data_IF_000360142442
#
_entry.id   IF_000360142442
#
_cell.length_a   1.000
_cell.length_b   1.000
_cell.length_c   1.000
_cell.angle_alpha   90.00
_cell.angle_beta   90.00
_cell.angle_gamma   90.00
#
_symmetry.space_group_name_H-M   'P 1'
#
loop_
_entity.id
_entity.type
_entity.pdbx_description
1 polymer ?
#
# COMPACT_ATOMS: atom_id res chain seq x y z
N UNK A 1 18.80 -20.61 -9.49
CA UNK A 1 17.96 -21.00 -8.72
C UNK A 1 16.98 -20.09 -7.80
N UNK A 2 17.15 -18.94 -7.30
CA UNK A 2 16.20 -17.66 -7.14
C UNK A 2 14.97 -17.75 -8.15
N UNK A 3 15.17 -17.40 -9.75
CA UNK A 3 14.21 -17.87 -11.09
C UNK A 3 13.48 -18.85 -10.27
N UNK A 4 14.02 -19.90 -10.19
CA UNK A 4 12.75 -20.72 -10.30
C UNK A 4 11.80 -20.70 -9.27
N UNK A 5 12.30 -19.87 -7.90
CA UNK A 5 11.40 -19.85 -7.00
C UNK A 5 10.20 -19.10 -6.78
N UNK A 6 10.63 -17.31 -7.58
CA UNK A 6 10.33 -16.77 -8.02
C UNK A 6 9.20 -17.02 -9.23
N UNK A 7 9.61 -17.66 -10.21
CA UNK A 7 8.37 -17.82 -10.99
C UNK A 7 7.75 -18.97 -10.52
N UNK A 8 7.88 -19.88 -9.60
CA UNK A 8 7.32 -20.78 -9.22
C UNK A 8 6.28 -20.30 -8.30
N UNK A 9 6.10 -19.66 -7.23
CA UNK A 9 5.72 -18.66 -6.24
C UNK A 9 4.27 -17.27 -7.00
N UNK A 10 5.04 -16.61 -7.56
CA UNK A 10 4.72 -15.42 -8.01
C UNK A 10 4.23 -14.98 -9.51
N UNK A 11 4.63 -16.17 -10.34
CA UNK A 11 4.96 -16.04 -11.72
C UNK A 11 5.69 -15.24 -12.46
N UNK A 12 4.84 -14.38 -13.45
CA UNK A 12 5.72 -14.13 -14.84
C UNK A 12 5.82 -12.02 -13.70
N UNK A 13 4.60 -12.08 -12.93
CA UNK A 13 4.49 -10.63 -12.32
C UNK A 13 5.38 -10.64 -10.56
N UNK A 14 6.25 -11.51 -10.16
CA UNK A 14 6.91 -11.69 -9.35
C UNK A 14 7.90 -10.74 -9.57
N UNK A 15 8.45 -11.08 -10.92
CA UNK A 15 9.92 -10.23 -11.42
C UNK A 15 9.31 -9.23 -12.11
N UNK A 16 7.91 -8.67 -12.08
CA UNK A 16 7.40 -7.30 -12.56
C UNK A 16 7.69 -6.63 -10.87
N UNK A 17 6.92 -6.85 -9.91
CA UNK A 17 7.02 -6.21 -8.62
C UNK A 17 8.61 -6.05 -7.85
N UNK A 18 9.76 -6.63 -8.45
CA UNK A 18 11.09 -5.97 -8.04
C UNK A 18 10.98 -4.56 -7.86
N UNK A 19 11.62 -3.82 -6.88
CA UNK A 19 12.09 -2.95 -6.69
C UNK A 19 12.71 -2.04 -7.92
N UNK A 20 13.82 -3.19 -8.92
CA UNK A 20 14.70 -2.54 -9.74
C UNK A 20 13.98 -2.90 -11.23
N UNK A 21 12.97 -3.71 -11.19
CA UNK A 21 11.98 -3.85 -12.50
C UNK A 21 11.61 -2.80 -13.73
N UNK A 22 11.90 -3.38 -14.69
CA UNK A 22 12.06 -2.18 -15.61
C UNK A 22 10.44 -1.55 -15.71
N UNK A 23 9.81 -2.35 -15.11
CA UNK A 23 7.71 -1.93 -15.07
C UNK A 23 8.03 -0.84 -13.41
N UNK A 24 8.22 -1.20 -12.88
CA UNK A 24 8.33 -0.65 -11.46
C UNK A 24 8.98 1.18 -11.65
N UNK A 25 9.82 0.84 -12.56
CA UNK A 25 11.06 2.53 -13.13
C UNK A 25 9.93 2.98 -14.34
N UNK A 26 9.20 2.67 -14.74
CA UNK A 26 8.46 2.97 -15.78
C UNK A 26 7.28 3.49 -15.46
N UNK A 27 6.62 3.13 -14.18
CA UNK A 27 5.58 3.23 -13.31
C UNK A 27 5.78 4.46 -12.81
N UNK A 28 7.01 4.86 -12.23
CA UNK A 28 7.34 5.70 -11.17
C UNK A 28 7.68 6.85 -11.70
N UNK A 29 8.12 6.89 -13.54
CA UNK A 29 8.88 8.19 -13.96
C UNK A 29 8.32 9.45 -13.63
N UNK A 30 6.92 9.17 -13.34
CA UNK A 30 6.13 10.72 -13.48
C UNK A 30 5.83 11.20 -12.41
N UNK A 31 6.11 10.37 -11.62
CA UNK A 31 5.56 10.67 -9.87
C UNK A 31 4.59 9.40 -9.55
N UNK A 32 3.93 9.33 -8.08
CA UNK A 32 2.99 8.98 -7.58
C UNK A 32 1.73 9.00 -7.87
N UNK A 33 1.12 10.26 -8.25
CA UNK A 33 -0.29 10.56 -7.95
C UNK A 33 -0.83 11.10 -8.96
N UNK A 34 -1.57 11.31 -9.48
CA UNK A 34 -2.70 12.09 -10.63
C UNK A 34 -2.77 13.22 -9.84
N UNK A 35 -3.60 14.80 -10.62
CA UNK A 35 -4.40 15.38 -10.27
C UNK A 35 -5.68 15.25 -9.84
N UNK A 36 -5.99 15.88 -8.49
CA UNK A 36 -6.96 15.73 -7.77
C UNK A 36 -7.66 14.60 -6.87
N UNK A 37 -6.82 13.33 -7.09
CA UNK A 37 -7.18 12.15 -6.74
C UNK A 37 -6.78 12.02 -5.05
N UNK A 38 -7.47 11.47 -4.30
CA UNK A 38 -7.29 11.72 -3.07
C UNK A 38 -7.02 10.13 -3.10
N UNK A 39 -5.30 9.71 -2.14
CA UNK A 39 -4.71 8.18 -1.76
C UNK A 39 -4.71 8.26 -0.87
N UNK A 40 -5.55 7.01 -0.34
CA UNK A 40 -4.87 6.38 1.44
C UNK A 40 -3.74 5.39 1.20
N UNK A 41 -3.20 5.16 1.64
CA UNK A 41 -1.85 3.74 1.80
C UNK A 41 -2.01 3.19 2.79
N UNK A 42 -2.70 2.04 2.99
CA UNK A 42 -2.97 1.70 4.50
C UNK A 42 -1.60 0.39 4.58
N UNK A 43 -0.61 0.42 5.33
CA UNK A 43 0.69 -0.73 5.55
C UNK A 43 0.43 -1.12 6.73
N UNK A 44 1.09 -2.48 6.76
CA UNK A 44 1.44 -3.20 8.02
C UNK A 44 2.99 -2.72 8.13
N UNK A 45 3.57 -3.02 10.06
CA UNK A 45 5.26 -2.81 10.55
C UNK A 45 5.27 -4.51 10.16
N UNK A 46 4.31 -5.64 10.55
CA UNK A 46 4.38 -6.95 9.98
C UNK A 46 4.37 -7.34 9.04
N UNK A 47 4.47 -6.82 7.82
CA UNK A 47 4.59 -7.09 6.63
C UNK A 47 5.98 -7.94 6.19
N UNK A 48 5.60 -8.95 6.02
CA UNK A 48 6.70 -10.44 5.67
C UNK A 48 7.52 -10.29 4.13
N UNK A 49 6.19 -9.72 3.19
CA UNK A 49 5.90 -9.98 1.45
C UNK A 49 6.85 -8.51 0.83
N UNK A 50 6.24 -7.61 1.66
CA UNK A 50 7.08 -6.07 0.76
C UNK A 50 7.82 -5.49 1.68
N UNK A 51 9.15 -5.28 1.60
CA UNK A 51 10.52 -4.84 2.50
C UNK A 51 11.13 -3.68 1.35
N UNK A 52 11.33 -2.33 2.01
CA UNK A 52 10.65 -1.83 3.24
C UNK A 52 9.12 -1.71 3.02
N UNK A 53 8.65 -1.38 4.09
CA UNK A 53 7.49 -0.95 4.29
C UNK A 53 7.03 0.21 3.75
N UNK A 54 8.01 0.92 4.11
CA UNK A 54 7.65 2.47 3.38
C UNK A 54 7.55 2.27 1.51
N UNK A 55 8.21 1.24 1.07
CA UNK A 55 7.53 1.73 -0.57
C UNK A 55 6.40 1.60 -0.74
N UNK A 56 5.29 1.36 -0.30
CA UNK A 56 4.12 1.20 0.05
C UNK A 56 3.31 1.96 -0.24
N UNK A 57 4.30 3.19 0.02
CA UNK A 57 3.34 4.84 0.91
C UNK A 57 4.14 5.64 -0.63
N UNK A 58 3.12 6.61 -0.72
CA UNK A 58 3.01 7.67 -1.78
C UNK A 58 3.50 9.14 -1.35
N UNK A 59 3.70 9.70 -2.45
CA UNK A 59 4.08 11.37 -2.08
C UNK A 59 2.99 12.14 -2.97
N UNK A 60 2.72 13.03 -2.25
CA UNK A 60 1.80 14.17 -2.68
C UNK A 60 1.10 14.92 -2.24
N UNK A 61 0.15 16.03 -2.27
CA UNK A 61 -0.46 17.05 -1.42
C UNK A 61 -1.69 16.27 -1.16
N UNK A 62 -2.52 15.40 -1.61
CA UNK A 62 -3.27 14.06 -1.27
C UNK A 62 -3.76 13.10 -0.75
N UNK A 63 -2.09 12.45 -0.68
CA UNK A 63 -2.01 11.35 0.11
C UNK A 63 -2.02 10.88 1.36
N UNK A 64 -2.80 10.45 2.04
CA UNK A 64 -2.25 10.04 3.36
C UNK A 64 -1.88 8.60 3.56
N UNK A 65 -0.58 8.36 4.06
CA UNK A 65 -0.06 7.06 4.66
C UNK A 65 -0.06 6.66 5.96
N UNK A 66 -0.79 5.34 5.95
CA UNK A 66 -1.21 5.26 7.26
C UNK A 66 -0.50 3.68 7.84
N UNK A 67 0.22 3.33 8.55
CA UNK A 67 0.11 1.85 9.52
C UNK A 67 -0.72 1.54 9.98
N UNK A 68 -1.17 0.57 9.25
CA UNK A 68 -2.15 -0.20 10.25
C UNK A 68 -2.56 -0.80 11.88
N UNK A 69 -0.86 -0.36 12.44
CA UNK A 69 -0.86 0.15 13.79
C UNK A 69 -1.31 1.13 14.26
N UNK A 70 -1.63 2.39 13.55
CA UNK A 70 -1.88 3.83 14.26
C UNK A 70 -3.09 2.91 15.00
N UNK A 71 -4.21 2.31 14.64
CA UNK A 71 -5.66 2.23 15.66
C UNK A 71 -5.43 0.96 16.74
N UNK A 72 -4.27 0.48 16.65
CA UNK A 72 -3.84 -0.50 17.52
C UNK A 72 -2.36 -0.97 17.33
N UNK A 73 -1.00 -0.47 18.41
CA UNK A 73 0.10 0.07 18.32
C UNK A 73 0.96 -1.77 18.53
N UNK A 74 0.12 -2.48 18.97
CA UNK A 74 0.98 -3.81 19.50
C UNK A 74 0.40 -5.12 18.24
N UNK A 75 -1.17 -4.38 17.04
CA UNK A 75 -1.15 -5.09 16.26
C UNK A 75 -0.14 -5.57 15.61
N UNK A 76 -0.09 -7.45 15.37
CA UNK A 76 0.63 -7.71 14.14
C UNK A 76 -0.37 -8.49 13.40
N UNK A 77 0.00 -8.04 12.30
CA UNK A 77 -1.04 -8.47 10.87
C UNK A 77 -0.29 -8.57 9.69
N UNK A 78 -0.36 -10.00 8.76
CA UNK A 78 0.45 -9.80 8.20
C UNK A 78 0.01 -9.32 6.72
N UNK A 79 0.91 -9.39 5.95
CA UNK A 79 0.56 -9.08 4.22
C UNK A 79 -1.00 -9.70 3.83
N UNK A 80 -1.11 -10.51 3.82
CA UNK A 80 -2.16 -11.33 3.53
C UNK A 80 -3.48 -11.30 4.19
N UNK A 81 -3.07 -11.49 6.05
CA UNK A 81 -4.14 -10.92 6.50
C UNK A 81 -4.96 -9.19 6.61
N UNK A 82 -4.05 -8.07 5.97
CA UNK A 82 -4.71 -6.65 5.88
C UNK A 82 -5.89 -6.48 5.32
N UNK A 83 -6.77 -7.33 4.18
CA UNK A 83 -7.69 -7.46 3.12
C UNK A 83 -9.19 -7.59 4.68
N UNK A 84 -8.43 -8.74 4.98
CA UNK A 84 -9.50 -9.66 6.34
C UNK A 84 -9.46 -8.95 7.98
N UNK A 85 -8.57 -8.36 7.84
CA UNK A 85 -8.35 -7.85 9.15
C UNK A 85 -9.40 -6.53 9.33
N UNK A 86 -10.22 -6.74 10.56
CA UNK A 86 -11.63 -5.67 11.09
C UNK A 86 -10.53 -4.44 11.59
N UNK A 87 -9.54 -4.26 12.12
CA UNK A 87 -8.80 -2.71 12.28
C UNK A 87 -8.53 -2.38 11.15
N UNK A 88 -8.24 -2.83 10.20
CA UNK A 88 -7.89 -2.39 8.69
C UNK A 88 -8.99 -1.74 8.03
N UNK A 89 -10.34 -2.74 7.87
CA UNK A 89 -11.17 -2.68 7.55
C UNK A 89 -12.12 -1.05 7.83
N UNK A 90 -11.83 -0.56 9.42
CA UNK A 90 -11.92 0.44 9.71
C UNK A 90 -11.21 2.13 9.71
N UNK A 91 -10.34 1.57 9.64
CA UNK A 91 -9.46 2.57 8.48
C UNK A 91 -9.31 3.03 7.25
N UNK A 92 -9.98 1.83 6.67
CA UNK A 92 -10.54 2.20 4.99
C UNK A 92 -11.94 2.74 5.45
N UNK A 93 -13.01 2.72 6.24
CA UNK A 93 -14.39 3.01 6.37
C UNK A 93 -13.96 4.61 6.97
N UNK A 94 -12.89 4.65 7.62
CA UNK A 94 -12.69 6.22 8.69
C UNK A 94 -11.83 7.17 6.98
N UNK A 95 -11.42 6.47 5.89
CA UNK A 95 -10.40 7.14 5.25
C UNK A 95 -11.95 7.58 4.25
N UNK A 96 -12.53 7.10 3.88
CA UNK A 96 -13.73 7.34 2.97
C UNK A 96 -14.74 8.08 3.31
N UNK A 97 -14.99 8.40 4.74
CA UNK A 97 -15.41 9.37 5.21
C UNK A 97 -14.95 10.58 5.27
N UNK A 98 -13.70 10.39 5.54
CA UNK A 98 -12.44 11.38 5.60
C UNK A 98 -12.66 12.10 4.14
N UNK A 99 -12.46 11.52 3.36
CA UNK A 99 -12.21 12.35 2.14
C UNK A 99 -13.85 12.66 1.25
N UNK A 100 -14.91 11.96 1.76
CA UNK A 100 -16.19 12.75 1.77
C UNK A 100 -16.54 13.81 2.03
N UNK A 101 -16.04 14.21 3.54
CA UNK A 101 -16.24 15.47 4.45
C UNK A 101 -15.10 16.66 3.90
N UNK A 102 -13.91 16.09 2.97
CA UNK A 102 -13.29 17.16 1.84
C UNK A 102 -13.79 17.71 0.64
N UNK A 103 -14.09 16.92 -0.03
CA UNK A 103 -14.97 17.36 -1.27
C UNK A 103 -16.19 17.79 -1.22
N UNK A 104 -16.98 17.18 -0.14
CA UNK A 104 -18.66 18.15 -0.12
C UNK A 104 -18.68 19.00 0.31
N UNK A 105 -19.14 20.53 0.14
CA UNK A 105 -18.97 21.47 0.59
C UNK A 105 -20.32 21.12 1.81
N UNK A 106 -19.98 21.89 3.00
CA UNK A 106 -21.15 22.05 4.08
C UNK A 106 -22.37 22.76 3.59
#
# INVERSE_FOLDING_TARGET
>A
MIDSLITGFFGASGFEMLHDSELIAQLNKHGDTLPQVHYSCIATRSDTIIQPVESCFLRGKLVHNIYAQAVSKHAIILHEDMPHDPRVRRIVIAEIERVERLTIPS
#
